data_IF_955502071929
#
_entry.id   IF_955502071929
#
_cell.length_a   1.000
_cell.length_b   1.000
_cell.length_c   1.000
_cell.angle_alpha   90.00
_cell.angle_beta   90.00
_cell.angle_gamma   90.00
#
_symmetry.space_group_name_H-M   'P 1'
#
loop_
_entity.id
_entity.type
_entity.pdbx_description
1 polymer ?
#
# COMPACT_ATOMS: atom_id res chain seq x y z
N UNK A 1 -4.08 0.15 -13.76
CA UNK A 1 -2.31 -0.20 -14.37
C UNK A 1 -1.21 1.65 -13.97
N UNK A 2 -1.32 2.27 -15.05
CA UNK A 2 -0.45 3.77 -14.51
C UNK A 2 -1.12 4.38 -13.90
N UNK A 3 -2.24 4.97 -14.35
CA UNK A 3 -3.34 5.75 -13.58
C UNK A 3 -3.49 5.77 -12.30
N UNK A 4 -3.77 4.21 -12.14
CA UNK A 4 -3.83 3.44 -10.15
C UNK A 4 -2.33 4.05 -9.54
N UNK A 5 -1.41 4.14 -10.27
CA UNK A 5 -0.21 4.58 -9.34
C UNK A 5 -0.08 6.23 -9.66
N UNK A 6 -0.49 7.15 -10.02
CA UNK A 6 -0.66 8.29 -10.34
C UNK A 6 0.38 8.90 -11.24
N UNK A 7 0.46 7.76 -12.19
CA UNK A 7 1.86 8.02 -13.47
C UNK A 7 1.49 9.00 -14.01
N UNK A 8 2.25 9.84 -15.06
CA UNK A 8 1.77 10.18 -16.17
C UNK A 8 1.50 9.41 -17.15
N UNK A 9 0.74 9.61 -17.82
CA UNK A 9 0.01 8.78 -18.90
C UNK A 9 1.22 8.76 -20.53
N UNK A 10 2.04 9.73 -19.98
CA UNK A 10 3.13 9.67 -21.74
C UNK A 10 3.84 8.58 -21.60
N UNK A 11 3.85 7.57 -22.94
CA UNK A 11 4.49 6.52 -23.23
C UNK A 11 5.54 6.57 -23.35
N UNK A 12 6.40 7.49 -23.15
CA UNK A 12 7.75 7.71 -22.82
C UNK A 12 7.87 7.47 -21.43
N UNK A 13 7.35 7.74 -20.54
CA UNK A 13 7.73 7.63 -19.13
C UNK A 13 7.04 6.51 -18.13
N UNK A 14 6.39 5.59 -19.23
CA UNK A 14 5.57 4.37 -18.48
C UNK A 14 6.26 3.03 -19.16
N UNK A 15 6.71 3.21 -20.27
CA UNK A 15 7.45 2.49 -21.36
C UNK A 15 8.85 1.94 -21.16
N UNK A 16 9.18 0.50 -20.54
CA UNK A 16 10.26 0.54 -21.11
C UNK A 16 11.15 -0.08 -21.68
N UNK A 17 12.83 -0.14 -22.03
CA UNK A 17 13.63 0.59 -23.02
C UNK A 17 13.52 -0.77 -24.40
N UNK A 18 12.45 -1.97 -23.42
CA UNK A 18 12.23 -3.34 -24.56
C UNK A 18 11.07 -2.17 -25.60
N UNK A 19 10.04 -1.39 -25.40
CA UNK A 19 9.49 -0.55 -26.07
C UNK A 19 7.56 -1.36 -25.30
N UNK A 20 7.62 -1.83 -24.19
CA UNK A 20 6.46 -2.52 -23.18
C UNK A 20 6.27 -1.29 -22.22
N UNK A 21 5.14 -1.38 -21.43
CA UNK A 21 4.75 -0.93 -20.65
C UNK A 21 5.88 -1.37 -19.24
N UNK A 22 6.22 -0.82 -18.35
CA UNK A 22 7.40 -1.16 -17.57
C UNK A 22 6.58 -2.32 -16.45
N UNK A 23 7.69 -3.25 -16.26
CA UNK A 23 6.73 -4.48 -15.66
C UNK A 23 7.02 -4.38 -14.17
N UNK A 24 7.45 -3.47 -13.57
CA UNK A 24 6.98 -3.13 -12.08
C UNK A 24 5.55 -1.95 -12.15
N UNK A 25 4.85 -1.32 -13.05
CA UNK A 25 3.46 -1.18 -13.00
C UNK A 25 2.67 -2.23 -12.66
N UNK A 26 2.66 -3.27 -13.45
CA UNK A 26 2.66 -4.80 -13.69
C UNK A 26 2.52 -5.58 -12.19
N UNK A 27 3.58 -5.85 -11.96
CA UNK A 27 4.14 -6.07 -10.70
C UNK A 27 3.04 -5.60 -9.29
N UNK A 28 3.05 -4.33 -8.90
CA UNK A 28 2.60 -3.88 -7.92
C UNK A 28 1.26 -3.23 -7.95
N UNK A 29 0.51 -3.54 -9.30
CA UNK A 29 -1.13 -3.18 -9.43
C UNK A 29 -2.19 -3.62 -8.49
N UNK A 30 -1.41 -4.93 -8.35
CA UNK A 30 -2.51 -5.65 -7.26
C UNK A 30 -2.33 -5.82 -5.78
N UNK A 31 -1.23 -4.71 -5.34
CA UNK A 31 -1.07 -3.68 -3.91
C UNK A 31 -2.00 -2.51 -4.15
N UNK A 32 -1.84 -1.62 -5.42
CA UNK A 32 -2.49 -0.60 -5.77
C UNK A 32 -4.34 -1.01 -6.03
N UNK A 33 -4.83 -1.82 -5.87
CA UNK A 33 -6.01 -2.49 -6.15
C UNK A 33 -6.12 -2.82 -4.46
N UNK A 34 -5.81 -3.30 -3.74
CA UNK A 34 -5.53 -3.78 -2.44
C UNK A 34 -5.94 -2.31 -1.37
N UNK A 35 -4.77 -1.68 -1.53
CA UNK A 35 -4.55 -0.04 -0.92
C UNK A 35 -5.93 0.67 -1.39
N UNK A 36 -6.16 0.45 -2.13
CA UNK A 36 -7.42 1.25 -2.59
C UNK A 36 -9.01 1.12 -1.96
N UNK A 37 -9.06 0.03 -1.45
CA UNK A 37 -10.66 -0.43 -1.24
C UNK A 37 -10.43 -0.23 0.47
N UNK A 38 -9.30 -0.05 1.00
CA UNK A 38 -9.31 0.12 2.57
C UNK A 38 -8.71 1.34 2.73
N UNK A 39 -7.94 2.23 2.20
CA UNK A 39 -7.10 3.34 2.81
C UNK A 39 -8.27 4.87 2.59
N UNK A 40 -8.06 5.40 3.68
CA UNK A 40 -9.15 6.99 3.22
C UNK A 40 -8.17 7.75 2.57
N UNK A 41 -9.30 8.11 1.87
CA UNK A 41 -8.88 9.11 0.35
C UNK A 41 -7.87 10.59 0.79
N UNK A 42 -7.09 10.88 0.32
CA UNK A 42 -6.19 11.91 0.05
C UNK A 42 -7.06 13.30 0.73
N UNK A 43 -7.16 13.62 1.53
CA UNK A 43 -7.40 14.77 1.87
C UNK A 43 -8.74 14.75 2.93
N UNK A 44 -8.99 13.57 3.48
CA UNK A 44 -9.91 12.56 4.06
C UNK A 44 -9.57 12.87 5.74
N UNK A 45 -10.25 13.76 6.46
CA UNK A 45 -9.73 13.86 8.07
C UNK A 45 -9.67 12.89 8.74
N UNK A 46 -8.66 12.15 9.24
CA UNK A 46 -8.23 10.96 10.36
C UNK A 46 -7.55 11.69 11.55
N UNK A 47 -8.10 10.74 13.01
CA UNK A 47 -7.18 10.91 14.45
C UNK A 47 -6.19 9.63 14.15
N UNK A 48 -4.89 10.37 14.62
CA UNK A 48 -3.83 9.41 14.55
C UNK A 48 -3.98 9.82 16.15
N UNK A 49 -2.70 8.97 16.41
CA UNK A 49 -2.33 8.98 18.11
C UNK A 49 -1.46 10.54 18.43
N UNK A 50 -1.31 11.05 17.35
CA UNK A 50 -0.61 12.33 17.49
C UNK A 50 -1.49 12.99 17.55
N UNK A 51 -2.67 13.03 17.15
CA UNK A 51 -4.13 13.84 17.19
C UNK A 51 -4.78 14.03 16.11
N UNK A 52 -5.65 14.60 15.53
CA UNK A 52 -6.40 14.88 14.68
C UNK A 52 -5.74 15.63 13.34
N UNK A 53 -5.82 15.10 12.23
CA UNK A 53 -5.00 15.53 11.32
C UNK A 53 -6.30 15.18 9.67
N UNK A 54 -5.38 15.12 8.44
CA UNK A 54 -5.55 15.07 7.61
C UNK A 54 -4.66 14.54 6.63
N UNK A 55 -5.48 13.20 5.92
CA UNK A 55 -4.27 12.60 4.62
C UNK A 55 -3.82 13.53 3.67
N UNK A 56 -2.91 13.56 3.95
CA UNK A 56 -1.77 14.31 2.78
C UNK A 56 -1.38 13.68 1.39
N UNK A 57 -1.20 12.43 1.51
CA UNK A 57 -0.66 11.68 0.23
C UNK A 57 -0.79 9.89 0.97
N UNK A 58 -0.64 9.22 0.07
CA UNK A 58 -0.40 7.97 -0.01
C UNK A 58 0.80 7.21 -0.62
N UNK A 59 1.17 6.16 0.08
CA UNK A 59 2.62 5.65 0.25
C UNK A 59 2.44 4.41 0.26
N UNK A 60 1.96 3.45 -1.27
CA UNK A 60 1.32 2.27 -1.57
C UNK A 60 1.97 1.20 -1.32
N UNK A 61 3.42 1.38 -2.09
CA UNK A 61 4.26 0.25 -1.83
C UNK A 61 4.75 -0.40 -0.68
N UNK A 62 4.48 0.86 0.47
CA UNK A 62 4.91 0.67 2.19
C UNK A 62 3.26 0.71 2.93
N UNK A 63 2.31 0.49 1.92
CA UNK A 63 0.97 0.56 2.62
C UNK A 63 0.53 1.48 4.13
N UNK A 64 0.99 2.31 3.53
CA UNK A 64 1.15 3.95 4.65
C UNK A 64 0.07 4.74 3.79
N UNK A 65 -0.30 5.88 4.74
CA UNK A 65 -0.55 7.06 4.78
C UNK A 65 -0.03 8.18 5.17
N UNK A 66 0.40 9.17 4.24
CA UNK A 66 1.42 10.38 5.28
C UNK A 66 -0.24 11.55 5.99
N UNK A 67 -0.42 11.73 6.86
CA UNK A 67 -1.26 12.82 7.82
C UNK A 67 -0.51 14.04 8.03
N UNK A 68 -0.90 15.20 7.30
CA UNK A 68 -0.87 16.09 8.28
C UNK A 68 -1.39 16.63 9.45
N UNK A 69 -0.92 16.96 10.20
CA UNK A 69 -1.51 17.04 11.78
C UNK A 69 -2.03 18.73 11.64
N UNK A 70 -3.36 18.88 12.18
CA UNK A 70 -3.57 20.06 12.32
C UNK A 70 -3.21 20.68 13.85
N UNK A 71 -2.22 22.11 13.65
CA UNK A 71 -1.55 22.27 14.69
C UNK A 71 -2.50 23.04 15.58
N UNK A 72 -2.49 22.56 16.72
CA UNK A 72 -2.27 23.59 18.23
C UNK A 72 -1.91 22.30 19.52
N UNK A 73 -1.39 23.13 20.15
CA UNK A 73 -0.35 21.68 20.95
C UNK A 73 -0.95 21.87 22.69
N UNK A 74 -0.34 20.85 23.62
CA UNK A 74 0.13 20.77 24.74
C UNK A 74 -0.44 19.23 25.78
N UNK A 75 -1.14 18.33 24.92
CA UNK A 75 -1.69 17.39 25.48
C UNK A 75 -1.00 16.48 25.38
N UNK A 76 -0.10 15.59 25.95
CA UNK A 76 0.65 14.14 25.64
C UNK A 76 -0.58 13.12 24.57
N UNK A 77 -0.29 12.39 23.87
CA UNK A 77 -1.02 11.92 23.52
C UNK A 77 -1.32 10.76 23.78
N UNK A 78 -2.64 10.47 24.45
CA UNK A 78 -3.14 9.54 25.47
C UNK A 78 -2.74 8.43 24.74
N UNK A 79 -2.50 7.44 25.89
CA UNK A 79 -2.39 5.98 25.78
C UNK A 79 -3.38 5.15 25.39
N UNK A 80 -3.68 4.96 24.28
CA UNK A 80 -5.06 4.18 23.79
C UNK A 80 -3.55 2.95 22.71
N UNK A 81 -4.50 1.92 22.88
CA UNK A 81 -3.70 0.71 22.01
C UNK A 81 -4.17 0.88 20.72
N UNK A 82 -3.08 0.93 19.47
CA UNK A 82 -3.55 1.18 18.19
C UNK A 82 -4.94 0.21 17.59
N UNK A 83 -5.33 0.79 16.98
CA UNK A 83 -6.60 0.30 16.44
C UNK A 83 -6.24 -1.33 15.53
N UNK A 84 -5.99 -2.32 16.26
CA UNK A 84 -5.55 -3.79 16.07
C UNK A 84 -6.26 -3.51 14.03
N UNK A 85 -5.00 -3.40 12.80
CA UNK A 85 -4.82 -3.42 12.05
C UNK A 85 -4.47 -5.25 11.44
N UNK A 86 -5.74 -5.81 11.44
CA UNK A 86 -5.54 -6.45 10.93
C UNK A 86 -5.91 -8.21 12.05
N UNK A 87 -6.94 -9.37 11.67
CA UNK A 87 -6.60 -10.66 12.28
C UNK A 87 -5.83 -11.25 10.88
N UNK A 88 -4.61 -11.62 11.61
CA UNK A 88 -3.60 -11.78 10.35
C UNK A 88 -4.21 -13.69 9.98
N UNK A 89 -4.78 -13.67 8.95
CA UNK A 89 -5.66 -15.13 8.51
C UNK A 89 -4.23 -16.05 8.09
N UNK A 90 -3.57 -16.83 8.74
CA UNK A 90 -3.01 -17.92 8.45
C UNK A 90 -3.09 -18.32 7.02
N UNK A 91 -1.91 -18.30 5.92
CA UNK A 91 -2.40 -18.90 5.10
C UNK A 91 -2.22 -20.36 4.92
N UNK A 92 -3.53 -21.49 4.52
CA UNK A 92 -2.83 -22.67 4.25
C UNK A 92 -1.97 -23.17 4.04
N UNK A 93 -1.53 -24.11 4.69
CA UNK A 93 0.27 -24.71 4.14
C UNK A 93 0.47 -25.38 3.35
N UNK A 94 0.58 -24.94 2.08
CA UNK A 94 1.44 -25.40 0.87
C UNK A 94 2.12 -26.43 1.04
N UNK A 95 2.14 -27.78 1.28
CA UNK A 95 2.80 -28.66 1.61
C UNK A 95 3.90 -28.64 -0.14
N UNK A 96 5.22 -28.18 0.27
CA UNK A 96 5.95 -28.49 -0.74
C UNK A 96 6.74 -29.61 -0.69
N UNK A 97 6.58 -30.63 -1.44
CA UNK A 97 7.30 -31.67 -1.90
C UNK A 97 7.30 -31.78 -3.47
N UNK A 98 8.64 -31.08 -3.95
CA UNK A 98 9.03 -31.46 -5.16
C UNK A 98 9.92 -32.57 -4.62
N UNK A 99 9.71 -33.59 -5.68
CA UNK A 99 11.07 -34.89 -6.17
C UNK A 99 10.48 -35.57 -7.09
N UNK A 100 11.47 -34.83 -8.36
CA UNK A 100 11.99 -35.55 -9.37
C UNK A 100 11.35 -37.01 -9.97
N UNK A 101 10.83 -37.57 -10.47
CA UNK A 101 10.95 -38.91 -10.39
C UNK A 101 12.33 -40.15 -10.81
N UNK A 102 12.80 -41.27 -10.23
CA UNK A 102 13.88 -41.75 -11.16
C UNK A 102 13.71 -42.32 -12.19
N UNK A 103 14.66 -42.48 -13.08
CA UNK A 103 14.14 -43.35 -14.13
C UNK A 103 14.43 -45.10 -14.18
N UNK A 104 13.73 -45.85 -14.90
CA UNK A 104 13.77 -47.36 -14.97
C UNK A 104 12.46 -48.31 -14.24
#
# INVERSE_FOLDING_TARGET
MAKDQDLPLNPLRISGACGRLMCCLKYEHPLYQKFQESAPAVGTRVTTPDGDGRVAGHSVPRDAVTVRLDAVPLTPPSPHPAPHLFPTRPPPGLRTASTRPPPG
#
